data_IF_626367414030
#
_entry.id   IF_626367414030
#
_cell.length_a   1.000
_cell.length_b   1.000
_cell.length_c   1.000
_cell.angle_alpha   90.00
_cell.angle_beta   90.00
_cell.angle_gamma   90.00
#
_symmetry.space_group_name_H-M   'P 1'
#
loop_
_entity.id
_entity.type
_entity.pdbx_description
1 polymer ?
#
# COMPACT_ATOMS: atom_id res chain seq x y z
N UNK A 1 6.72 -6.12 13.52
CA UNK A 1 7.77 -5.42 13.67
C UNK A 1 7.94 -4.31 13.05
N UNK A 2 8.59 -4.21 11.98
CA UNK A 2 9.28 -3.38 10.77
C UNK A 2 8.36 -1.82 10.23
N UNK A 3 6.93 -2.30 10.26
CA UNK A 3 6.35 -0.77 10.49
C UNK A 3 5.93 -0.23 11.52
N UNK A 4 6.06 -0.94 11.87
CA UNK A 4 4.91 -0.93 13.52
C UNK A 4 3.36 -1.13 13.78
N UNK A 5 3.20 -1.60 12.32
CA UNK A 5 1.59 -2.21 12.51
C UNK A 5 1.36 -3.15 13.49
N UNK A 6 0.14 -3.66 13.78
CA UNK A 6 -0.74 -4.36 14.42
C UNK A 6 -0.69 -5.92 13.58
N UNK A 7 -0.72 -5.72 12.49
CA UNK A 7 -1.28 -6.87 11.34
C UNK A 7 -0.53 -6.78 9.96
N UNK A 8 0.06 -7.96 9.46
CA UNK A 8 0.62 -7.96 8.30
C UNK A 8 0.38 -9.65 7.57
N UNK A 9 0.28 -9.50 6.36
CA UNK A 9 0.05 -10.59 5.35
C UNK A 9 0.94 -10.74 4.21
N UNK A 10 1.15 -11.99 4.07
CA UNK A 10 2.49 -12.28 3.25
C UNK A 10 1.68 -12.77 1.67
N UNK A 11 2.51 -12.24 0.60
CA UNK A 11 2.18 -12.42 -0.49
C UNK A 11 2.94 -13.06 -1.52
N UNK A 12 2.78 -14.34 -2.27
CA UNK A 12 3.68 -14.59 -3.53
C UNK A 12 4.59 -13.41 -4.12
N UNK A 13 4.20 -12.36 -4.57
CA UNK A 13 4.96 -11.19 -4.76
C UNK A 13 4.45 -10.05 -4.27
N UNK A 14 5.31 -8.57 -4.51
CA UNK A 14 4.36 -7.57 -4.35
C UNK A 14 2.94 -7.42 -5.28
N UNK A 15 3.37 -7.57 -6.47
CA UNK A 15 2.57 -7.70 -7.89
C UNK A 15 1.03 -8.15 -6.90
N UNK A 16 1.32 -9.34 -6.71
CA UNK A 16 -0.13 -9.86 -5.91
C UNK A 16 -0.53 -9.19 -4.87
N UNK A 17 0.35 -8.61 -3.90
CA UNK A 17 0.26 -7.81 -2.18
C UNK A 17 -1.02 -7.07 -2.84
N UNK A 18 -0.07 -5.95 -4.18
CA UNK A 18 -1.36 -4.57 -4.40
C UNK A 18 -2.42 -5.24 -5.29
N UNK A 19 -2.33 -5.93 -6.25
CA UNK A 19 -3.49 -6.55 -7.24
C UNK A 19 -4.81 -6.96 -6.02
N UNK A 20 -4.34 -7.72 -5.37
CA UNK A 20 -5.18 -8.60 -4.09
C UNK A 20 -5.76 -8.03 -2.80
N UNK A 21 -4.83 -7.07 -2.56
CA UNK A 21 -5.31 -6.11 -1.73
C UNK A 21 -6.47 -5.12 -2.27
N UNK A 22 -5.83 -4.22 -3.36
CA UNK A 22 -7.00 -3.06 -4.12
C UNK A 22 -8.12 -3.74 -3.91
N UNK A 23 -7.92 -4.78 -4.72
CA UNK A 23 -9.15 -5.34 -5.41
C UNK A 23 -10.25 -5.88 -4.69
N UNK A 24 -9.67 -6.02 -3.46
CA UNK A 24 -10.66 -6.97 -1.88
C UNK A 24 -11.57 -5.28 -1.63
N UNK A 25 -10.34 -4.27 -1.55
CA UNK A 25 -10.63 -3.31 -0.49
C UNK A 25 -11.83 -2.90 -0.80
N UNK A 26 -12.01 -2.46 -2.76
CA UNK A 26 -13.29 -2.17 -3.10
C UNK A 26 -14.49 -2.75 -3.03
N UNK A 27 -14.39 -4.23 -2.56
CA UNK A 27 -15.69 -4.95 -2.40
C UNK A 27 -16.12 -5.58 -0.99
N UNK A 28 -14.97 -4.54 -0.04
CA UNK A 28 -15.57 -4.75 0.96
C UNK A 28 -15.69 -3.59 1.74
N UNK A 29 -15.77 -2.32 0.88
CA UNK A 29 -16.18 -1.31 1.26
C UNK A 29 -16.98 -0.74 0.45
N UNK A 30 -18.29 -0.57 0.37
CA UNK A 30 -19.58 -0.64 -0.72
C UNK A 30 -19.27 1.15 -1.00
N UNK A 31 -19.09 1.38 -1.73
CA UNK A 31 -19.18 2.70 -2.45
C UNK A 31 -17.79 3.43 -2.34
N UNK A 32 -16.48 2.71 -2.10
CA UNK A 32 -15.35 3.44 -2.02
C UNK A 32 -14.72 3.94 -3.24
N UNK A 33 -14.60 5.04 -3.01
CA UNK A 33 -13.70 6.11 -3.92
C UNK A 33 -12.37 5.73 -3.75
N UNK A 34 -11.30 5.46 -5.28
CA UNK A 34 -10.14 5.25 -4.58
C UNK A 34 -8.99 6.42 -5.54
N UNK A 35 -8.86 7.12 -4.62
CA UNK A 35 -7.80 8.43 -5.38
C UNK A 35 -6.36 7.45 -5.82
N UNK A 36 -6.10 7.87 -7.01
CA UNK A 36 -4.69 7.12 -7.45
C UNK A 36 -4.00 7.83 -8.43
N UNK A 37 -2.56 8.19 -8.00
CA UNK A 37 -1.90 8.96 -8.74
C UNK A 37 -1.63 8.12 -9.60
N UNK A 38 -1.25 9.08 -11.19
CA UNK A 38 -1.16 8.57 -12.38
C UNK A 38 -0.05 7.62 -12.90
N UNK A 39 0.77 7.78 -12.15
CA UNK A 39 2.63 7.39 -12.22
C UNK A 39 2.58 5.64 -11.05
N UNK A 40 1.41 5.63 -10.43
CA UNK A 40 1.26 3.96 -9.79
C UNK A 40 1.23 2.72 -10.58
N UNK A 41 1.94 1.90 -10.12
CA UNK A 41 3.06 0.78 -10.68
C UNK A 41 1.54 0.08 -10.93
N UNK A 42 1.78 -0.77 -12.13
CA UNK A 42 0.72 -1.45 -12.78
C UNK A 42 -0.06 -2.20 -12.21
N UNK A 43 1.00 -2.93 -11.07
CA UNK A 43 -0.32 -3.99 -9.84
C UNK A 43 -1.11 -3.25 -9.01
N UNK A 44 -0.84 -1.82 -8.69
CA UNK A 44 -2.25 -0.91 -8.14
C UNK A 44 -2.59 -0.70 -9.47
N UNK A 45 -2.62 -0.52 -10.59
CA UNK A 45 -3.50 0.29 -11.63
C UNK A 45 -4.78 -1.08 -11.38
N UNK A 46 -4.06 -2.40 -11.54
CA UNK A 46 -4.80 -3.35 -12.20
C UNK A 46 -5.59 -3.68 -10.78
N UNK A 47 -5.07 -4.21 -9.85
CA UNK A 47 -6.08 -4.37 -8.43
C UNK A 47 -7.13 -3.00 -7.95
N UNK A 48 -7.17 -1.41 -8.51
CA UNK A 48 -7.83 -0.94 -8.40
C UNK A 48 -8.87 -0.89 -9.65
N UNK A 49 -8.27 -1.86 -11.17
CA UNK A 49 -9.73 -1.55 -11.91
C UNK A 49 -10.17 -2.61 -11.57
N UNK A 50 -9.99 -3.90 -10.81
CA UNK A 50 -10.54 -5.00 -10.54
C UNK A 50 -11.04 -5.07 -9.54
N UNK A 51 -11.05 -3.73 -8.44
CA UNK A 51 -11.86 -3.59 -7.25
C UNK A 51 -13.13 -3.40 -7.49
N UNK A 52 -13.56 -2.51 -8.69
CA UNK A 52 -14.87 -2.19 -9.14
C UNK A 52 -15.60 -0.87 -8.25
N UNK A 53 -14.85 -0.62 -7.66
CA UNK A 53 -14.67 0.75 -6.92
C UNK A 53 -14.72 1.79 -7.87
N UNK A 54 -15.31 3.04 -7.69
CA UNK A 54 -15.31 4.44 -8.40
C UNK A 54 -13.83 4.91 -8.18
N UNK A 55 -12.53 5.51 -9.11
CA UNK A 55 -11.63 5.84 -9.13
C UNK A 55 -11.36 7.53 -9.99
N UNK A 56 -10.43 7.74 -9.31
CA UNK A 56 -10.29 9.46 -9.36
C UNK A 56 -8.40 9.02 -9.96
N UNK A 57 -7.97 9.63 -11.10
CA UNK A 57 -6.31 9.65 -11.17
C UNK A 57 -6.15 10.99 -10.78
N UNK A 58 -5.11 11.49 -9.90
CA UNK A 58 -4.42 12.70 -9.70
C UNK A 58 -2.99 12.72 -10.36
N UNK A 59 -3.02 14.45 -10.88
CA UNK A 59 -1.23 14.34 -11.05
C UNK A 59 -0.43 13.77 -10.66
N UNK A 60 0.72 13.22 -11.31
CA UNK A 60 1.56 13.11 -10.12
C UNK A 60 1.97 13.77 -9.27
N UNK A 61 2.26 13.31 -7.74
CA UNK A 61 2.45 14.26 -6.81
C UNK A 61 2.08 15.40 -6.83
N UNK A 62 0.89 15.54 -7.44
CA UNK A 62 0.15 17.08 -6.71
C UNK A 62 -1.28 16.99 -6.20
N UNK A 63 -0.87 17.53 -4.99
CA UNK A 63 -1.49 17.65 -3.88
C UNK A 63 -2.44 18.45 -4.08
N UNK A 64 -2.72 19.54 -4.81
CA UNK A 64 -3.79 20.44 -4.79
C UNK A 64 -4.60 19.66 -5.98
N UNK A 65 -4.33 19.23 -6.86
CA UNK A 65 -5.45 18.38 -7.61
C UNK A 65 -6.22 17.45 -7.27
N UNK A 66 -5.53 16.84 -6.12
CA UNK A 66 -6.26 15.32 -5.35
C UNK A 66 -6.89 15.94 -4.78
N UNK A 67 -6.69 17.13 -3.64
CA UNK A 67 -7.97 17.72 -3.22
C UNK A 67 -8.91 18.08 -3.50
N UNK A 68 -8.69 18.94 -4.74
CA UNK A 68 -9.64 19.26 -6.10
C UNK A 68 -10.50 18.12 -6.02
N UNK A 69 -10.39 17.08 -6.40
CA UNK A 69 -10.66 15.83 -6.89
C UNK A 69 -11.87 15.47 -5.60
N UNK A 70 -11.10 15.21 -4.43
CA UNK A 70 -12.17 14.75 -3.23
C UNK A 70 -13.16 15.86 -2.93
N UNK A 71 -12.75 17.43 -2.97
CA UNK A 71 -14.22 18.22 -2.71
C UNK A 71 -15.25 18.03 -3.47
N UNK A 72 -14.84 17.61 -4.66
CA UNK A 72 -16.08 17.38 -5.90
C UNK A 72 -16.79 16.14 -5.70
N UNK A 73 -16.03 15.08 -4.63
CA UNK A 73 -16.92 13.62 -4.63
C UNK A 73 -17.94 14.07 -3.17
N UNK A 74 -18.74 13.12 -3.28
CA UNK A 74 -19.71 13.08 -1.82
C UNK A 74 -18.76 12.82 -0.58
N UNK A 75 -18.97 13.40 0.06
CA UNK A 75 -18.23 13.64 1.24
C UNK A 75 -18.47 12.44 2.24
N UNK A 76 -20.01 11.93 2.43
CA UNK A 76 -19.78 10.73 2.73
C UNK A 76 -19.68 9.32 2.47
N UNK A 77 -19.06 9.18 1.20
CA UNK A 77 -18.71 8.09 0.66
C UNK A 77 -17.37 7.82 1.38
N UNK A 78 -16.91 6.23 1.12
CA UNK A 78 -15.57 6.12 1.92
C UNK A 78 -14.37 6.66 0.59
N UNK A 79 -13.04 6.69 1.29
CA UNK A 79 -11.89 6.83 0.47
C UNK A 79 -11.09 6.89 0.48
N UNK A 80 -10.44 6.31 -0.31
CA UNK A 80 -9.17 5.55 -0.36
C UNK A 80 -7.89 6.31 -1.22
N UNK A 81 -6.32 7.44 -0.97
CA UNK A 81 -5.40 7.61 -1.09
C UNK A 81 -4.53 6.54 -1.65
N UNK A 82 -4.13 6.31 -3.22
CA UNK A 82 -3.06 5.16 -3.09
C UNK A 82 -2.03 6.25 -4.12
N UNK A 83 -1.05 5.49 -3.24
CA UNK A 83 0.54 6.35 -4.22
C UNK A 83 1.71 5.55 -3.25
N UNK A 84 2.62 5.84 -4.08
CA UNK A 84 3.93 5.19 -3.81
C UNK A 84 4.66 6.20 -2.77
N UNK A 85 5.73 5.50 -2.40
CA UNK A 85 6.63 6.49 -1.83
C UNK A 85 8.35 6.81 -2.61
N UNK A 86 8.64 5.63 -3.37
CA UNK A 86 9.56 5.89 -4.58
C UNK A 86 9.00 5.33 -5.77
N UNK A 87 9.04 6.43 -6.32
CA UNK A 87 7.97 6.08 -8.49
C UNK A 87 8.93 5.20 -9.00
N UNK A 88 9.20 4.40 -9.28
CA UNK A 88 10.06 2.94 -10.10
C UNK A 88 11.04 3.69 -11.73
N UNK A 89 10.23 4.99 -12.33
CA UNK A 89 10.83 5.47 -13.33
C UNK A 89 11.64 6.20 -13.24
N UNK A 90 11.06 7.33 -12.45
CA UNK A 90 11.62 8.73 -12.53
C UNK A 90 12.20 8.48 -11.12
N UNK A 91 11.98 7.85 -9.89
CA UNK A 91 13.12 8.09 -8.78
C UNK A 91 12.45 9.16 -7.51
N UNK A 92 11.44 9.51 -7.87
CA UNK A 92 11.46 10.89 -7.05
C UNK A 92 10.47 10.24 -5.73
N UNK A 93 10.29 11.05 -4.88
CA UNK A 93 9.38 10.45 -3.77
C UNK A 93 8.11 11.44 -3.91
N UNK A 94 7.52 10.38 -3.23
CA UNK A 94 5.79 10.86 -3.17
C UNK A 94 5.92 12.03 -2.02
N UNK A 95 5.27 13.00 -2.14
CA UNK A 95 4.82 14.04 -0.75
C UNK A 95 3.69 12.94 0.13
N UNK A 96 4.64 11.89 0.93
CA UNK A 96 3.51 10.96 2.34
C UNK A 96 2.59 12.25 2.59
N UNK A 97 3.66 13.25 3.64
CA UNK A 97 3.08 13.99 4.67
C UNK A 97 1.57 14.63 4.39
N UNK A 98 1.65 15.01 3.04
CA UNK A 98 0.67 16.09 2.41
C UNK A 98 -0.57 15.08 2.09
N UNK A 99 -0.18 13.80 1.37
CA UNK A 99 -1.18 13.21 1.15
C UNK A 99 -1.91 12.74 2.72
N UNK A 100 -1.38 12.35 3.78
CA UNK A 100 -1.95 11.78 5.21
C UNK A 100 -2.74 13.27 5.41
N UNK A 101 -2.26 14.41 5.49
CA UNK A 101 -2.68 15.92 6.00
C UNK A 101 -4.53 15.61 5.13
N UNK A 102 -4.33 14.91 4.05
CA UNK A 102 -5.86 15.17 3.07
C UNK A 102 -6.43 14.10 3.72
N UNK A 103 -6.09 12.80 3.80
CA UNK A 103 -6.51 11.88 4.51
C UNK A 103 -7.07 12.02 5.82
N UNK A 104 -6.35 12.72 6.71
CA UNK A 104 -6.87 12.94 7.74
C UNK A 104 -8.20 13.99 7.44
N UNK A 105 -7.97 15.20 6.68
CA UNK A 105 -9.15 16.02 6.56
C UNK A 105 -10.22 15.38 6.34
N UNK A 106 -10.32 14.32 4.86
CA UNK A 106 -11.44 14.17 4.29
C UNK A 106 -11.58 12.62 4.44
N UNK A 107 -10.94 12.37 5.77
CA UNK A 107 -11.24 11.07 6.29
C UNK A 107 -11.40 9.89 5.78
N UNK A 108 -10.09 10.36 4.83
CA UNK A 108 -10.52 8.35 3.94
C UNK A 108 -8.54 7.84 4.58
N UNK A 109 -8.69 6.56 4.00
CA UNK A 109 -7.61 5.90 4.35
C UNK A 109 -6.31 6.06 3.46
N UNK A 110 -5.38 5.50 3.58
CA UNK A 110 -3.99 5.58 2.88
C UNK A 110 -3.81 4.54 2.90
N UNK A 111 -3.29 4.31 1.30
CA UNK A 111 -2.56 2.87 0.87
C UNK A 111 -1.08 3.36 0.14
N UNK A 112 -0.14 3.01 0.93
CA UNK A 112 1.55 3.29 0.62
C UNK A 112 2.08 1.93 -0.10
N UNK A 113 2.32 2.40 -1.27
CA UNK A 113 3.88 1.12 -1.81
C UNK A 113 4.96 1.75 -1.15
N UNK A 114 5.64 1.25 -1.03
CA UNK A 114 6.77 1.22 -0.37
C UNK A 114 7.91 0.54 -0.83
N UNK A 115 7.74 -0.74 -2.08
CA UNK A 115 8.67 -1.08 -2.97
C UNK A 115 9.63 -1.06 -3.23
N UNK A 116 9.72 0.46 -3.04
CA UNK A 116 11.16 0.76 -3.73
C UNK A 116 12.05 1.42 -2.57
N UNK A 117 11.29 1.33 -1.61
CA UNK A 117 12.26 2.13 -0.42
C UNK A 117 12.66 1.34 1.09
N UNK A 118 11.91 0.20 1.26
CA UNK A 118 11.54 -0.96 2.06
C UNK A 118 13.17 -1.81 1.98
N UNK A 119 14.10 -1.50 2.50
CA UNK A 119 15.40 -2.13 2.80
C UNK A 119 16.63 -1.22 2.51
N UNK A 120 16.10 0.49 2.24
CA UNK A 120 16.82 1.30 1.89
C UNK A 120 16.49 2.61 2.67
N UNK A 121 15.53 3.13 2.58
CA UNK A 121 15.08 4.35 3.92
C UNK A 121 14.49 4.08 5.18
N UNK A 122 15.02 5.30 6.11
CA UNK A 122 14.26 4.65 7.94
C UNK A 122 15.69 3.64 8.20
N UNK A 123 15.90 4.67 9.44
CA UNK A 123 16.99 3.97 10.09
C UNK A 123 16.63 2.38 10.58
N UNK A 124 15.58 1.18 10.32
CA UNK A 124 15.53 0.40 10.24
C UNK A 124 15.29 0.08 9.03
N UNK A 125 15.24 0.16 8.05
CA UNK A 125 15.02 -0.10 6.83
C UNK A 125 13.71 -0.03 6.39
N UNK A 126 12.75 0.52 7.12
CA UNK A 126 10.93 0.36 7.07
C UNK A 126 10.41 0.85 6.09
N UNK A 127 11.42 1.86 4.95
CA UNK A 127 10.93 3.11 3.86
C UNK A 127 10.90 4.62 4.31
N UNK A 128 10.97 5.66 3.73
CA UNK A 128 10.23 7.03 3.26
C UNK A 128 9.38 7.02 4.45
N UNK A 129 8.65 6.36 4.78
CA UNK A 129 7.22 6.77 5.95
C UNK A 129 8.25 6.88 7.01
N UNK A 130 8.99 5.75 7.45
CA UNK A 130 9.73 6.13 8.72
C UNK A 130 10.85 6.44 8.77
N UNK A 131 11.81 7.23 7.38
CA UNK A 131 12.28 8.15 7.18
C UNK A 131 12.19 9.48 7.80
N UNK A 132 10.66 9.76 7.75
CA UNK A 132 10.18 11.25 7.87
C UNK A 132 9.35 10.90 8.99
N UNK A 133 9.03 9.89 9.97
CA UNK A 133 8.86 9.82 11.06
C UNK A 133 7.07 9.98 10.83
N UNK A 134 6.97 9.44 10.07
CA UNK A 134 4.81 9.39 9.56
C UNK A 134 4.42 8.24 9.08
N UNK A 135 5.16 6.65 9.48
CA UNK A 135 4.49 5.74 9.35
C UNK A 135 3.33 5.65 10.00
N UNK A 136 3.01 5.95 10.71
CA UNK A 136 1.67 5.19 12.05
C UNK A 136 0.70 6.40 11.67
N UNK A 137 0.93 7.01 10.86
CA UNK A 137 -0.33 7.29 9.90
C UNK A 137 -0.69 6.90 8.65
N UNK A 138 0.10 6.24 8.20
CA UNK A 138 -0.06 5.08 7.06
C UNK A 138 -1.12 3.94 7.45
N UNK A 139 -2.23 3.79 6.80
CA UNK A 139 -3.19 2.69 7.34
C UNK A 139 -2.62 1.29 6.76
N UNK A 140 -2.45 1.30 5.41
CA UNK A 140 -1.71 0.56 4.91
C UNK A 140 -0.46 0.31 3.80
N UNK A 141 0.65 -0.29 4.23
CA UNK A 141 1.85 -0.25 3.98
C UNK A 141 2.40 -1.49 3.59
N UNK A 142 2.15 -1.51 1.62
CA UNK A 142 2.59 -2.80 0.72
C UNK A 142 4.29 -2.51 0.52
N UNK A 143 5.27 -3.44 0.73
CA UNK A 143 6.30 -3.82 0.27
C UNK A 143 6.63 -4.73 -0.04
N UNK A 144 7.58 -4.90 -0.89
CA UNK A 144 8.45 -6.49 -1.62
C UNK A 144 9.60 -7.20 -0.61
N UNK A 145 9.47 -8.58 -0.82
CA UNK A 145 10.54 -9.36 -0.46
C UNK A 145 11.97 -9.52 -1.66
N UNK A 146 11.50 -9.12 -2.93
CA UNK A 146 11.92 -9.13 -4.16
C UNK A 146 13.23 -8.48 -4.40
N UNK A 147 13.14 -7.44 -3.45
CA UNK A 147 14.15 -6.41 -4.03
C UNK A 147 15.29 -6.47 -3.28
N UNK A 148 15.27 -5.31 -1.96
CA UNK A 148 16.41 -5.29 -0.90
C UNK A 148 16.61 -6.55 -0.14
N UNK A 149 15.26 -7.27 0.12
CA UNK A 149 15.25 -8.18 0.89
C UNK A 149 15.94 -9.39 0.70
N UNK A 150 15.87 -9.46 -1.33
CA UNK A 150 16.77 -10.59 -2.07
C UNK A 150 15.67 -12.08 -1.96
N UNK A 151 14.44 -11.85 -1.34
CA UNK A 151 13.99 -13.30 -1.49
C UNK A 151 12.38 -12.82 -2.25
N UNK A 152 11.86 -14.46 -2.94
CA UNK A 152 10.60 -14.51 -3.49
C UNK A 152 9.20 -13.54 -1.98
N UNK A 153 8.31 -12.99 -2.68
CA UNK A 153 7.63 -12.80 -2.36
C UNK A 153 7.43 -10.83 -2.05
N UNK A 154 5.71 -10.74 -1.28
CA UNK A 154 4.88 -9.31 -0.90
C UNK A 154 4.61 -9.17 0.42
N UNK A 155 4.48 -8.22 0.76
CA UNK A 155 3.42 -8.05 1.89
C UNK A 155 2.69 -7.02 2.19
N UNK A 156 1.74 -6.99 2.75
CA UNK A 156 1.12 -5.26 3.35
C UNK A 156 1.17 -5.59 5.09
N UNK A 157 1.26 -4.33 5.63
CA UNK A 157 0.94 -4.43 7.18
C UNK A 157 0.03 -3.19 7.16
N UNK A 158 -0.59 -3.44 8.22
CA UNK A 158 -1.91 -2.68 8.75
C UNK A 158 -2.70 -2.97 9.65
N UNK A 159 -3.83 -1.40 10.29
CA UNK A 159 -4.41 -2.56 11.18
C UNK A 159 -4.80 -3.91 11.72
N UNK A 160 -4.85 -4.48 12.25
CA UNK A 160 -4.98 -5.83 12.17
C UNK A 160 -6.54 -6.39 12.00
N UNK A 161 -7.39 -5.94 12.34
CA UNK A 161 -9.05 -6.04 11.61
C UNK A 161 -8.47 -6.06 9.88
N UNK A 162 -8.20 -5.23 9.50
CA UNK A 162 -7.88 -4.82 7.93
C UNK A 162 -7.16 -5.90 7.32
N UNK A 163 -6.43 -6.10 8.05
CA UNK A 163 -5.42 -7.55 7.46
C UNK A 163 -6.31 -8.70 7.73
N UNK A 164 -6.78 -8.77 8.67
CA UNK A 164 -7.64 -9.75 8.83
C UNK A 164 -8.82 -9.90 7.91
N UNK A 165 -9.87 -8.97 7.65
CA UNK A 165 -10.90 -8.97 6.45
C UNK A 165 -10.11 -9.11 4.64
N UNK A 166 -8.63 -8.76 4.53
CA UNK A 166 -8.23 -8.78 3.73
C UNK A 166 -7.93 -10.30 3.31
N UNK A 167 -7.41 -10.63 4.54
CA UNK A 167 -6.86 -12.25 4.29
C UNK A 167 -8.33 -13.66 4.73
N UNK A 168 -8.84 -12.97 5.03
CA UNK A 168 -10.27 -13.39 4.74
C UNK A 168 -11.50 -13.35 3.43
N UNK A 169 -11.11 -12.05 2.76
CA UNK A 169 -11.68 -11.84 1.14
C UNK A 169 -10.66 -11.61 0.04
N UNK A 170 -9.37 -11.77 0.24
CA UNK A 170 -8.93 -11.25 -1.32
C UNK A 170 -8.33 -13.14 -1.84
N UNK A 171 -9.04 -13.29 -3.06
CA UNK A 171 -9.07 -14.42 -3.90
C UNK A 171 -7.56 -14.92 -4.11
N UNK A 172 -6.63 -13.79 -4.42
CA UNK A 172 -5.11 -13.57 -4.94
C UNK A 172 -4.63 -13.83 -3.31
N UNK A 173 -5.11 -13.91 -2.44
CA UNK A 173 -4.21 -14.79 -0.90
C UNK A 173 -5.41 -16.10 -0.32
N UNK A 174 -6.74 -16.82 -0.81
CA UNK A 174 -7.00 -17.43 -0.45
C UNK A 174 -6.79 -18.52 -1.33
N UNK A 175 -7.13 -18.68 -3.04
CA UNK A 175 -6.78 -19.45 -3.74
C UNK A 175 -5.61 -19.58 -4.30
N UNK A 176 -4.48 -18.94 -4.09
CA UNK A 176 -3.06 -19.59 -4.52
C UNK A 176 -2.36 -20.70 -3.47
N UNK A 177 -1.53 -20.64 -3.97
CA UNK A 177 -0.35 -21.69 -2.90
C UNK A 177 0.47 -20.85 -1.58
N UNK A 178 0.27 -21.43 -0.89
CA UNK A 178 1.11 -20.52 0.29
C UNK A 178 2.54 -20.37 0.10
N UNK A 179 3.64 -19.52 1.03
CA UNK A 179 5.11 -18.96 0.10
C UNK A 179 5.84 -20.07 0.94
N UNK A 180 6.83 -20.87 -0.16
CA UNK A 180 7.95 -22.02 0.44
C UNK A 180 8.08 -21.47 1.29
N UNK A 181 8.62 -22.56 3.14
CA UNK A 181 8.91 -22.55 3.91
C UNK A 181 10.26 -21.97 4.05
N UNK A 182 10.76 -22.02 3.01
CA UNK A 182 12.78 -22.15 2.48
C UNK A 182 12.34 -20.17 2.46
N UNK A 183 11.08 -19.51 1.51
CA UNK A 183 11.56 -18.11 1.31
C UNK A 183 11.01 -17.65 3.04
N UNK A 184 10.29 -17.94 3.09
CA UNK A 184 9.31 -17.30 4.43
C UNK A 184 10.43 -17.06 5.73
N UNK A 185 11.61 -18.48 5.77
CA UNK A 185 12.81 -18.25 6.48
C UNK A 185 14.18 -16.96 6.16
N UNK A 186 14.08 -17.78 4.72
CA UNK A 186 15.26 -16.28 4.30
C UNK A 186 14.75 -14.84 4.27
N UNK A 187 13.22 -14.75 4.16
CA UNK A 187 12.67 -13.22 4.36
C UNK A 187 12.89 -12.78 5.81
N UNK A 188 12.26 -13.74 6.68
CA UNK A 188 12.39 -13.35 8.39
C UNK A 188 14.37 -13.02 8.59
N UNK A 189 15.02 -13.92 8.25
CA UNK A 189 16.21 -13.78 8.66
C UNK A 189 17.10 -12.53 7.73
N UNK A 190 16.56 -12.18 6.67
CA UNK A 190 16.61 -10.65 5.90
C UNK A 190 16.31 -9.22 6.92
N UNK A 191 15.00 -9.42 6.55
CA UNK A 191 14.36 -8.35 8.02
C UNK A 191 15.09 -8.22 9.00
N UNK A 192 15.18 -9.13 9.71
CA UNK A 192 16.18 -9.54 11.16
C UNK A 192 17.45 -8.83 10.98
N UNK A 193 17.97 -8.61 9.72
CA UNK A 193 19.56 -8.09 9.35
C UNK A 193 19.34 -6.52 9.66
N UNK A 194 17.90 -5.70 9.07
CA UNK A 194 18.23 -4.40 8.93
C UNK A 194 18.15 -3.58 10.49
#
# INVERSE_FOLDING_TARGET
DLHGKSGALLFTSGYVANEATLSTLGKILPGLIIYSDELNHASMIEGIRRSGADRRIFRHNDVDHLRALIENDDPDRPKLIAFESVYSMDGDVGPIEAFCDLADEFNALTYLDEVHAVGMYGHEGAGVAQRDDIMDRVDIIEGTLGKAFGVMGGYIAGHTTMIDAIRSMASGFIFTTSTCPVMAAGALASVRKL
#
